data_IF_808973496130
#
_entry.id   IF_808973496130
#
_cell.length_a   1.000
_cell.length_b   1.000
_cell.length_c   1.000
_cell.angle_alpha   90.00
_cell.angle_beta   90.00
_cell.angle_gamma   90.00
#
_symmetry.space_group_name_H-M   'P 1'
#
loop_
_entity.id
_entity.type
_entity.pdbx_description
1 polymer ?
#
# COMPACT_ATOMS: atom_id res chain seq x y z
N UNK A 1 -2.68 -8.90 -0.58
CA UNK A 1 -1.21 -8.09 -0.31
C UNK A 1 -0.81 -8.20 1.12
N UNK A 2 -0.25 -9.32 1.26
CA UNK A 2 0.50 -9.96 2.41
C UNK A 2 1.40 -8.67 3.21
N UNK A 3 2.21 -8.65 2.09
CA UNK A 3 3.53 -7.67 2.50
C UNK A 3 3.42 -6.38 3.04
N UNK A 4 2.46 -5.91 2.20
CA UNK A 4 1.54 -4.62 2.30
C UNK A 4 0.81 -4.38 3.61
N UNK A 5 -0.08 -6.03 4.21
CA UNK A 5 -0.51 -5.73 5.19
C UNK A 5 0.25 -5.47 6.38
N UNK A 6 1.46 -6.56 6.58
CA UNK A 6 2.35 -6.74 7.67
C UNK A 6 2.97 -5.19 7.71
N UNK A 7 3.55 -4.38 6.26
CA UNK A 7 4.07 -3.21 6.53
C UNK A 7 3.38 -2.30 7.41
N UNK A 8 1.88 -2.34 6.99
CA UNK A 8 0.82 -1.30 7.72
C UNK A 8 1.11 -1.70 9.00
N UNK A 9 0.98 -2.85 9.35
CA UNK A 9 0.95 -3.32 10.86
C UNK A 9 1.83 -2.84 11.85
N UNK A 10 2.72 -3.03 11.13
CA UNK A 10 4.37 -2.60 11.66
C UNK A 10 4.65 -1.06 12.22
N UNK A 11 3.97 -0.44 11.49
CA UNK A 11 3.83 1.28 11.05
C UNK A 11 2.83 1.82 11.73
N UNK A 12 1.38 0.68 12.66
CA UNK A 12 0.77 1.15 12.93
C UNK A 12 -0.54 2.03 12.37
N UNK A 13 -0.55 1.45 11.15
CA UNK A 13 -1.14 2.25 10.04
C UNK A 13 -2.87 1.37 9.48
N UNK A 14 -3.84 2.18 9.29
CA UNK A 14 -5.26 1.35 9.08
C UNK A 14 -5.18 1.63 7.55
N UNK A 15 -6.06 0.91 7.13
CA UNK A 15 -6.36 1.16 5.18
C UNK A 15 -6.79 2.14 5.14
N UNK A 16 -7.67 3.40 5.72
CA UNK A 16 -7.58 4.84 5.57
C UNK A 16 -6.51 5.52 5.23
N UNK A 17 -5.47 5.13 6.15
CA UNK A 17 -3.92 5.93 5.85
C UNK A 17 -3.50 5.58 4.69
N UNK A 18 -3.22 4.39 4.68
CA UNK A 18 -3.22 4.00 2.94
C UNK A 18 -3.75 4.32 1.77
N UNK A 19 -4.98 4.47 1.95
CA UNK A 19 -5.48 4.85 0.59
C UNK A 19 -5.53 7.05 0.69
N UNK A 20 -5.11 8.02 1.57
CA UNK A 20 -4.37 8.84 1.78
C UNK A 20 -2.52 8.80 1.47
N UNK A 21 -2.20 8.15 1.40
CA UNK A 21 -0.40 7.62 1.08
C UNK A 21 -1.16 7.68 -0.28
N UNK A 22 -1.62 6.75 -0.78
CA UNK A 22 -1.80 6.23 -2.40
C UNK A 22 -2.00 7.65 -3.26
N UNK A 23 -3.27 8.86 -2.39
CA UNK A 23 -3.91 9.61 -3.01
C UNK A 23 -5.39 9.10 -3.60
N UNK A 24 -5.69 8.38 -3.46
CA UNK A 24 -6.77 7.68 -4.09
C UNK A 24 -8.05 7.92 -3.53
N UNK A 25 -9.22 7.13 -3.57
CA UNK A 25 -10.17 7.51 -2.76
C UNK A 25 -10.52 6.60 -1.18
N UNK A 26 -11.58 7.27 -0.19
CA UNK A 26 -11.01 6.64 1.01
C UNK A 26 -11.15 5.16 0.70
N UNK A 27 -11.65 4.90 0.02
CA UNK A 27 -11.52 2.52 0.16
C UNK A 27 -10.66 2.21 -0.55
N UNK A 28 -9.82 3.10 -1.78
CA UNK A 28 -8.88 2.40 -2.21
C UNK A 28 -7.59 1.59 -1.80
N UNK A 29 -7.59 1.85 -0.29
CA UNK A 29 -6.19 1.24 0.77
C UNK A 29 -7.19 -0.09 0.96
N UNK A 30 -8.47 -0.69 1.39
CA UNK A 30 -9.39 -1.57 1.74
C UNK A 30 -9.08 -2.58 0.59
N UNK A 31 -9.34 -1.77 -0.30
CA UNK A 31 -9.89 -3.01 -1.78
C UNK A 31 -8.31 -3.22 -2.34
N UNK A 32 -6.94 -2.67 -2.43
CA UNK A 32 -6.25 -3.00 -2.01
C UNK A 32 -5.63 -4.01 -1.15
N UNK A 33 -6.27 -3.83 -0.10
CA UNK A 33 -5.71 -5.07 0.92
C UNK A 33 -6.36 -6.22 0.67
N UNK A 34 -7.19 -5.99 0.34
CA UNK A 34 -8.59 -7.42 -0.14
C UNK A 34 -8.29 -8.23 -1.42
N UNK A 35 -7.05 -7.09 -1.92
CA UNK A 35 -6.82 -7.95 -3.19
C UNK A 35 -7.75 -7.51 -4.83
N UNK A 36 -8.74 -6.69 -4.50
CA UNK A 36 -9.74 -6.29 -4.81
C UNK A 36 -9.13 -4.77 -6.13
N UNK A 37 -8.09 -4.85 -5.96
CA UNK A 37 -7.50 -3.24 -7.15
C UNK A 37 -5.94 -3.84 -6.99
N UNK A 38 -5.42 -4.01 -7.94
CA UNK A 38 -4.17 -3.96 -8.04
C UNK A 38 -3.22 -2.25 -7.67
N UNK A 39 -1.88 -2.72 -6.90
CA UNK A 39 -1.22 -1.34 -6.80
C UNK A 39 -0.38 -0.96 -8.61
N UNK A 40 -0.78 0.34 -9.07
CA UNK A 40 -0.45 0.72 -9.85
C UNK A 40 1.46 1.12 -9.81
N UNK A 41 1.98 1.68 -10.83
CA UNK A 41 3.88 1.72 -10.69
C UNK A 41 3.48 3.24 -9.99
N UNK A 42 2.84 3.87 -9.53
CA UNK A 42 3.05 5.29 -8.91
C UNK A 42 2.51 4.68 -7.38
N UNK A 43 2.10 4.07 -7.42
CA UNK A 43 1.25 3.41 -6.20
C UNK A 43 2.94 3.02 -5.09
N UNK A 44 3.47 2.06 -6.07
CA UNK A 44 4.79 1.04 -5.80
C UNK A 44 5.89 2.07 -5.39
N UNK A 45 6.06 2.88 -5.97
CA UNK A 45 6.81 4.29 -6.03
C UNK A 45 6.70 4.86 -4.68
N UNK A 46 5.52 5.56 -4.13
CA UNK A 46 5.03 6.02 -3.28
C UNK A 46 5.22 5.07 -1.61
N UNK A 47 4.89 3.78 -2.16
CA UNK A 47 5.21 2.97 -0.93
C UNK A 47 6.74 2.55 -0.67
N UNK A 48 7.39 2.24 -1.67
CA UNK A 48 8.79 1.68 -1.75
C UNK A 48 9.53 3.26 -0.79
N UNK A 49 9.37 4.35 -1.37
CA UNK A 49 9.98 5.46 -0.80
C UNK A 49 9.18 5.79 0.69
N UNK A 50 8.07 5.87 1.25
CA UNK A 50 7.16 6.15 2.44
C UNK A 50 7.84 4.62 3.42
N UNK A 51 8.04 3.36 3.19
CA UNK A 51 8.32 2.78 3.74
C UNK A 51 10.11 2.20 4.28
N UNK A 52 10.49 2.96 3.10
CA UNK A 52 12.05 2.60 2.72
C UNK A 52 12.40 1.27 2.04
N UNK A 53 11.86 0.05 1.24
CA UNK A 53 11.65 -0.88 1.26
C UNK A 53 11.90 -0.93 -0.42
N UNK A 54 12.66 -1.47 -0.83
CA UNK A 54 12.40 -1.87 -2.75
C UNK A 54 10.67 -2.08 -3.10
N UNK A 55 11.24 -1.44 -4.33
CA UNK A 55 9.92 -1.43 -4.83
C UNK A 55 9.50 -2.93 -5.64
N UNK A 56 10.27 -3.90 -5.36
CA UNK A 56 10.79 -5.60 -5.86
C UNK A 56 9.70 -5.74 -4.95
N UNK A 57 9.52 -5.70 -3.66
CA UNK A 57 8.61 -6.22 -2.79
C UNK A 57 7.17 -6.14 -3.08
N UNK A 58 6.77 -5.24 -3.94
CA UNK A 58 5.26 -5.29 -4.52
C UNK A 58 4.89 -5.60 -5.97
N UNK A 59 6.14 -6.03 -6.45
CA UNK A 59 5.92 -6.34 -7.85
C UNK A 59 5.64 -7.83 -8.09
N UNK A 60 5.75 -8.28 -7.51
CA UNK A 60 5.57 -10.05 -7.42
C UNK A 60 4.35 -10.58 -7.70
#
# INVERSE_FOLDING_TARGET
MEVLKHLLGEQGLAAADLSRLLGGSRNLGAMILRGERKLTLNHVRTLSRRFGVSADLFLS
#
